data_IF_924984911317
#
_entry.id   IF_924984911317
#
_cell.length_a   1.000
_cell.length_b   1.000
_cell.length_c   1.000
_cell.angle_alpha   90.00
_cell.angle_beta   90.00
_cell.angle_gamma   90.00
#
_symmetry.space_group_name_H-M   'P 1'
#
loop_
_entity.id
_entity.type
_entity.pdbx_description
1 polymer ?
#
# COMPACT_ATOMS: atom_id res chain seq x y z
N UNK A 1 -0.11 -9.69 -17.71
CA UNK A 1 -0.44 -9.70 -16.70
C UNK A 1 -1.16 -8.78 -16.15
N UNK A 2 -2.12 -9.46 -14.89
CA UNK A 2 -2.92 -7.59 -14.50
C UNK A 2 -2.03 -7.89 -13.16
N UNK A 3 -1.76 -6.07 -12.72
CA UNK A 3 -1.03 -6.17 -11.58
C UNK A 3 -1.65 -4.74 -10.90
N UNK A 4 -2.08 -5.02 -9.69
CA UNK A 4 -2.77 -3.73 -9.03
C UNK A 4 -1.58 -3.38 -8.09
N UNK A 5 -1.25 -2.16 -8.15
CA UNK A 5 -0.43 -1.29 -7.19
C UNK A 5 -0.97 -0.31 -6.30
N UNK A 6 -0.56 -0.80 -5.41
CA UNK A 6 -1.15 -0.04 -3.97
C UNK A 6 -0.59 1.31 -3.18
N UNK A 7 -0.73 2.22 -2.96
CA UNK A 7 0.18 3.17 -2.30
C UNK A 7 -0.82 4.39 -1.99
N UNK A 8 -0.50 4.23 -0.70
CA UNK A 8 -1.47 5.89 -0.34
C UNK A 8 -0.63 6.59 -1.16
N UNK A 9 -0.14 7.30 -1.94
CA UNK A 9 0.38 8.20 -2.73
C UNK A 9 0.63 7.54 -3.69
N UNK A 10 0.78 8.86 -5.17
CA UNK A 10 0.83 8.29 -6.14
C UNK A 10 0.23 9.79 -7.02
N UNK A 11 0.94 9.91 -8.37
CA UNK A 11 0.84 11.20 -9.21
C UNK A 11 0.86 12.48 -8.19
N UNK A 12 2.33 12.55 -7.29
CA UNK A 12 2.85 13.72 -6.37
C UNK A 12 4.31 13.95 -6.36
N UNK A 13 5.03 15.02 -5.83
CA UNK A 13 6.83 14.71 -6.14
C UNK A 13 7.07 14.06 -4.98
N UNK A 14 6.55 13.28 -4.31
CA UNK A 14 6.92 12.30 -2.87
C UNK A 14 7.77 11.00 -3.72
N UNK A 15 8.99 11.11 -3.11
CA UNK A 15 9.58 10.20 -3.74
C UNK A 15 8.99 8.33 -3.97
N UNK A 16 7.56 7.97 -3.03
CA UNK A 16 7.11 7.40 -3.24
C UNK A 16 6.22 7.03 -4.20
N UNK A 17 5.68 8.35 -4.65
CA UNK A 17 5.03 8.87 -5.33
C UNK A 17 5.58 8.22 -6.55
N UNK A 18 6.43 9.04 -7.29
CA UNK A 18 6.88 9.37 -8.22
C UNK A 18 7.28 7.46 -8.52
N UNK A 19 7.89 6.94 -7.32
CA UNK A 19 8.01 5.15 -7.67
C UNK A 19 7.01 4.36 -8.13
N UNK A 20 5.52 4.76 -7.90
CA UNK A 20 4.61 3.93 -8.29
C UNK A 20 4.39 4.69 -9.34
N UNK A 21 4.38 5.75 -9.60
CA UNK A 21 4.20 5.78 -11.19
C UNK A 21 5.18 5.53 -12.29
N UNK A 22 6.74 6.00 -11.96
CA UNK A 22 7.31 5.48 -12.75
C UNK A 22 7.30 3.87 -13.05
N UNK A 23 7.19 2.77 -11.99
CA UNK A 23 6.79 1.27 -12.10
C UNK A 23 5.68 1.23 -12.98
N UNK A 24 5.17 2.05 -12.45
CA UNK A 24 3.55 1.74 -13.66
C UNK A 24 3.71 2.12 -14.74
N UNK A 25 4.08 3.34 -15.19
CA UNK A 25 4.58 3.85 -16.73
C UNK A 25 5.40 2.47 -17.37
N UNK A 26 6.24 1.91 -16.87
CA UNK A 26 7.25 0.95 -17.14
C UNK A 26 7.08 -0.57 -17.29
N UNK A 27 5.73 -0.97 -16.38
CA UNK A 27 5.05 -2.18 -16.86
C UNK A 27 4.32 -1.49 -17.62
N UNK A 28 3.36 -1.01 -17.79
CA UNK A 28 2.78 -0.61 -19.02
C UNK A 28 3.37 -0.73 -20.37
N UNK A 29 4.47 -0.09 -20.47
CA UNK A 29 5.02 -0.25 -22.02
C UNK A 29 5.40 -1.40 -22.22
N UNK A 30 5.81 -2.51 -20.55
CA UNK A 30 6.20 -3.83 -21.56
C UNK A 30 4.82 -4.56 -21.69
N UNK A 31 3.79 -4.16 -22.11
CA UNK A 31 2.71 -4.86 -21.87
C UNK A 31 1.93 -5.56 -20.82
N UNK A 32 1.70 -5.26 -19.45
CA UNK A 32 1.23 -5.25 -18.74
C UNK A 32 0.23 -4.16 -18.67
N UNK A 33 -1.25 -4.79 -18.53
CA UNK A 33 -2.53 -4.22 -17.08
C UNK A 33 -1.75 -3.85 -16.05
N UNK A 34 -1.93 -2.60 -15.84
CA UNK A 34 -1.58 -1.93 -14.56
C UNK A 34 -3.00 -1.27 -13.98
N UNK A 35 -3.31 -1.48 -12.77
CA UNK A 35 -4.09 -0.42 -11.89
C UNK A 35 -3.58 -0.11 -10.78
N UNK A 36 -3.37 1.19 -10.41
CA UNK A 36 -3.46 1.89 -8.84
C UNK A 36 -4.25 1.98 -8.40
N UNK A 37 -3.87 2.08 -7.03
CA UNK A 37 -5.11 1.42 -6.03
C UNK A 37 -4.80 2.87 -4.66
N UNK A 38 -4.86 4.27 -5.17
CA UNK A 38 -3.98 5.08 -4.01
C UNK A 38 -4.80 6.17 -3.38
N UNK A 39 -4.47 7.39 -2.24
CA UNK A 39 -5.58 7.94 -2.03
C UNK A 39 -6.52 9.29 -2.99
N UNK A 40 -6.00 9.43 -4.10
CA UNK A 40 -6.76 9.72 -5.54
C UNK A 40 -7.61 9.12 -5.77
N UNK A 41 -8.15 7.70 -5.77
CA UNK A 41 -8.85 7.12 -6.14
C UNK A 41 -9.93 5.96 -5.10
N UNK A 42 -9.52 6.93 -3.82
CA UNK A 42 -10.16 5.79 -2.68
C UNK A 42 -10.36 7.16 -1.82
N UNK A 43 -11.67 6.57 -0.74
CA UNK A 43 -11.93 7.94 0.15
C UNK A 43 -10.79 7.48 1.42
N UNK A 44 -10.13 8.78 1.26
CA UNK A 44 -9.26 9.27 2.65
C UNK A 44 -9.91 11.01 3.38
N UNK A 45 -9.62 10.20 4.78
CA UNK A 45 -9.64 11.85 5.31
C UNK A 45 -8.54 12.66 5.65
N UNK A 46 -8.74 14.21 4.69
CA UNK A 46 -7.53 14.43 5.01
C UNK A 46 -6.49 15.28 5.81
N UNK A 47 -7.29 14.38 7.11
CA UNK A 47 -6.23 14.76 8.26
C UNK A 47 -5.13 13.82 8.34
N UNK A 48 -3.82 14.87 8.89
CA UNK A 48 -2.44 14.24 9.11
C UNK A 48 -2.48 12.80 9.76
N UNK A 49 -3.25 12.49 10.61
CA UNK A 49 -3.21 11.41 11.24
C UNK A 49 -4.26 10.29 11.26
N UNK A 50 -5.31 10.66 10.24
CA UNK A 50 -6.33 9.90 10.15
C UNK A 50 -6.21 9.34 8.54
N UNK A 51 -5.36 10.51 7.93
CA UNK A 51 -5.00 10.07 6.23
C UNK A 51 -4.76 8.20 5.76
N UNK A 52 -3.67 7.98 6.87
CA UNK A 52 -3.28 6.56 6.37
C UNK A 52 -4.17 5.17 6.77
N UNK A 53 -4.58 5.49 8.29
CA UNK A 53 -5.69 4.94 8.84
C UNK A 53 -6.85 4.89 7.56
N UNK A 54 -7.10 5.90 7.39
CA UNK A 54 -8.69 5.73 6.56
C UNK A 54 -8.07 5.48 5.22
N UNK A 55 -7.43 5.29 4.48
CA UNK A 55 -6.94 4.63 3.30
C UNK A 55 -6.83 3.33 3.46
N UNK A 56 -6.23 2.75 4.51
CA UNK A 56 -6.23 1.31 4.92
C UNK A 56 -7.33 0.85 5.17
N UNK A 57 -8.31 1.22 5.58
CA UNK A 57 -9.51 0.73 5.79
C UNK A 57 -10.43 1.27 4.17
N UNK A 58 -10.50 2.03 3.49
CA UNK A 58 -11.28 1.57 2.66
C UNK A 58 -10.47 1.49 0.90
N UNK A 59 -9.38 0.89 1.25
CA UNK A 59 -8.28 -0.19 0.27
C UNK A 59 -9.04 -1.43 0.55
N UNK A 60 -9.12 -1.35 1.94
CA UNK A 60 -9.79 -3.09 2.64
C UNK A 60 -10.99 -3.34 1.94
N UNK A 61 -11.73 -2.70 1.97
CA UNK A 61 -13.17 -2.32 1.24
C UNK A 61 -13.28 -2.26 0.16
N UNK A 62 -12.46 -1.57 -0.64
CA UNK A 62 -12.47 -1.70 -2.31
C UNK A 62 -11.85 -2.84 -2.74
N UNK A 63 -10.87 -3.89 -2.21
CA UNK A 63 -9.97 -4.51 -2.90
C UNK A 63 -11.31 -6.07 -3.19
N UNK A 64 -11.98 -5.80 -1.70
CA UNK A 64 -13.06 -6.88 -1.69
C UNK A 64 -13.81 -7.08 -3.14
N UNK A 65 -13.85 -6.29 -3.85
CA UNK A 65 -14.44 -6.86 -5.28
C UNK A 65 -13.88 -6.32 -6.32
N UNK A 66 -12.34 -6.35 -6.39
CA UNK A 66 -11.53 -6.43 -6.96
C UNK A 66 -10.94 -7.68 -7.47
N UNK A 67 -11.05 -8.62 -8.39
CA UNK A 67 -10.88 -9.83 -8.98
C UNK A 67 -10.09 -9.70 -9.89
N UNK A 68 -9.47 -10.98 -10.20
CA UNK A 68 -8.47 -10.96 -11.55
C UNK A 68 -7.64 -10.46 -11.70
N UNK A 69 -6.76 -9.96 -10.15
CA UNK A 69 -5.08 -9.90 -10.83
C UNK A 69 -4.20 -10.91 -10.45
N UNK A 70 -3.15 -10.98 -11.28
CA UNK A 70 -2.00 -11.98 -11.26
C UNK A 70 -0.99 -11.58 -10.29
N UNK A 71 -0.77 -10.33 -10.02
CA UNK A 71 0.02 -9.54 -8.82
C UNK A 71 -0.85 -8.39 -7.94
N UNK A 72 -0.38 -8.52 -6.53
CA UNK A 72 -0.86 -7.22 -5.38
C UNK A 72 0.25 -6.81 -4.72
N UNK A 73 0.95 -5.42 -5.43
CA UNK A 73 1.86 -4.91 -4.91
C UNK A 73 2.06 -3.53 -3.98
N UNK A 74 1.87 -3.60 -2.72
CA UNK A 74 2.04 -2.45 -2.16
C UNK A 74 3.63 -2.15 -1.88
N UNK A 75 3.52 -0.48 -2.50
CA UNK A 75 4.87 0.51 -1.89
C UNK A 75 4.55 0.98 -0.60
N UNK A 76 3.89 0.54 0.32
CA UNK A 76 3.96 1.57 1.73
C UNK A 76 2.57 0.11 2.57
N UNK A 77 3.26 -0.34 4.03
CA UNK A 77 2.85 -1.02 5.14
C UNK A 77 1.20 -1.07 5.03
N UNK A 78 0.84 0.23 4.79
CA UNK A 78 -0.47 0.62 5.08
C UNK A 78 -1.96 -0.21 4.38
N UNK A 79 -1.18 -0.37 3.08
CA UNK A 79 -1.78 -1.47 1.82
C UNK A 79 -1.67 -2.86 1.66
N UNK A 80 -1.31 -3.17 3.07
CA UNK A 80 -0.55 -4.52 3.24
C UNK A 80 -2.37 -5.26 3.71
N UNK A 81 -3.05 -4.46 4.07
CA UNK A 81 -4.17 -4.90 4.92
C UNK A 81 -5.42 -5.46 3.50
N UNK A 82 -5.44 -4.46 2.64
CA UNK A 82 -5.92 -4.66 1.60
C UNK A 82 -6.32 -5.84 0.55
N UNK A 83 -4.06 -6.49 0.59
CA UNK A 83 -3.82 -7.60 -0.08
C UNK A 83 -4.68 -9.26 0.63
N UNK A 84 -4.83 -8.74 1.68
CA UNK A 84 -6.14 -10.17 2.04
C UNK A 84 -6.89 -10.68 1.60
N UNK A 85 -7.78 -9.48 0.62
CA UNK A 85 -8.64 -9.97 -0.04
C UNK A 85 -8.16 -10.71 -0.97
N UNK A 86 -6.81 -10.98 -1.80
CA UNK A 86 -6.48 -11.68 -2.94
C UNK A 86 -5.57 -13.05 -2.56
N UNK A 87 -6.11 -13.80 -3.66
CA UNK A 87 -5.36 -15.11 -3.55
C UNK A 87 -4.08 -15.06 -4.30
N UNK A 88 -3.90 -13.83 -5.48
CA UNK A 88 -2.81 -13.52 -6.31
C UNK A 88 -1.36 -14.01 -5.67
N UNK A 89 -0.40 -13.66 -6.00
CA UNK A 89 1.23 -12.84 -5.68
C UNK A 89 1.00 -11.70 -4.48
N UNK A 90 1.52 -11.21 -3.87
CA UNK A 90 1.24 -10.57 -2.97
C UNK A 90 2.97 -9.93 -2.87
N UNK A 91 3.52 -8.80 -3.06
CA UNK A 91 4.33 -7.88 -2.95
C UNK A 91 4.71 -7.05 -2.07
N UNK A 92 5.40 -6.35 -1.30
CA UNK A 92 5.28 -5.22 -0.44
C UNK A 92 6.39 -4.77 -0.27
N UNK A 93 6.53 -3.27 -1.04
CA UNK A 93 8.02 -2.07 -1.01
C UNK A 93 8.16 -1.65 0.65
N UNK A 94 9.29 -1.62 1.00
CA UNK A 94 9.25 -1.15 1.95
C UNK A 94 10.31 0.45 2.26
N UNK A 95 9.83 1.44 2.47
CA UNK A 95 10.48 2.61 2.22
C UNK A 95 11.55 3.00 3.40
N UNK A 96 11.40 2.24 3.91
CA UNK A 96 11.40 2.98 5.44
C UNK A 96 11.04 1.75 6.86
N UNK A 97 11.36 1.82 7.93
CA UNK A 97 11.35 1.11 8.91
C UNK A 97 10.06 1.90 9.85
N UNK A 98 8.60 1.82 9.43
CA UNK A 98 7.39 2.30 9.59
C UNK A 98 7.23 2.41 10.96
N UNK A 99 7.16 1.58 12.05
CA UNK A 99 6.88 1.48 13.38
C UNK A 99 7.69 2.24 14.39
N UNK A 100 9.21 2.22 13.44
CA UNK A 100 10.09 3.41 14.13
C UNK A 100 10.00 4.81 13.70
N UNK A 101 9.62 5.17 12.29
CA UNK A 101 8.93 6.34 12.03
C UNK A 101 7.72 7.14 12.90
N UNK A 102 7.13 6.03 13.32
CA UNK A 102 5.64 6.46 14.21
C UNK A 102 6.06 6.45 15.48
N UNK A 103 7.37 5.74 15.96
CA UNK A 103 8.21 6.05 17.89
C UNK A 103 8.23 7.93 17.46
N UNK A 104 8.86 7.82 16.67
CA UNK A 104 9.31 9.10 16.48
C UNK A 104 8.50 10.30 16.55
N UNK A 105 7.46 10.12 15.64
CA UNK A 105 6.12 11.16 15.69
C UNK A 105 5.20 11.15 17.05
N UNK A 106 4.92 9.99 17.30
CA UNK A 106 3.55 9.34 17.85
C UNK A 106 3.92 9.01 19.27
N UNK A 107 4.75 8.65 20.02
CA UNK A 107 5.29 7.51 21.00
C UNK A 107 5.64 6.07 21.07
N UNK A 108 5.85 5.99 22.37
CA UNK A 108 6.27 4.38 22.30
C UNK A 108 4.57 3.79 22.12
N UNK A 109 2.86 3.92 22.26
CA UNK A 109 1.66 2.81 22.50
C UNK A 109 1.36 3.03 21.11
N UNK A 110 1.91 4.18 20.39
CA UNK A 110 1.36 3.76 18.72
C UNK A 110 2.38 3.38 18.07
N UNK A 111 3.74 3.31 18.44
CA UNK A 111 4.62 2.66 17.77
C UNK A 111 4.27 0.68 18.66
N UNK A 112 4.02 0.65 18.94
CA UNK A 112 3.72 -0.82 19.67
C UNK A 112 2.66 -1.78 18.47
N UNK A 113 1.74 -0.54 18.48
CA UNK A 113 0.64 -1.10 17.50
C UNK A 113 1.03 -0.91 16.04
N UNK A 114 1.48 -0.23 16.10
CA UNK A 114 2.36 -0.22 14.08
C UNK A 114 3.67 -1.41 14.29
N UNK A 115 3.86 -1.69 15.15
CA UNK A 115 4.71 -2.80 14.80
C UNK A 115 4.03 -4.40 14.75
N UNK A 116 3.08 -4.15 15.57
CA UNK A 116 2.03 -5.40 15.19
C UNK A 116 2.02 -5.62 14.26
N UNK A 117 1.33 -4.83 13.50
CA UNK A 117 0.46 -4.37 12.01
C UNK A 117 1.87 -4.43 10.94
N UNK A 118 2.54 -4.05 11.53
CA UNK A 118 3.98 -4.79 10.27
C UNK A 118 4.68 -5.71 10.31
N UNK A 119 4.40 -6.39 11.21
CA UNK A 119 4.65 -8.05 11.85
C UNK A 119 3.66 -8.60 10.98
N UNK A 120 2.29 -8.15 10.96
CA UNK A 120 1.06 -8.89 10.03
C UNK A 120 1.10 -8.82 8.90
N UNK A 121 1.80 -7.30 8.50
CA UNK A 121 1.99 -7.08 6.86
C UNK A 121 3.18 -7.93 6.40
N UNK A 122 4.15 -8.26 7.31
CA UNK A 122 5.28 -9.00 6.46
C UNK A 122 5.03 -11.08 5.81
N UNK A 123 4.38 -11.44 7.12
CA UNK A 123 3.67 -12.86 6.96
C UNK A 123 2.60 -12.73 6.29
N UNK A 124 1.61 -11.54 5.43
CA UNK A 124 0.81 -11.97 4.59
C UNK A 124 1.63 -11.86 3.51
N UNK A 125 2.60 -11.92 2.98
CA UNK A 125 3.63 -11.34 1.58
C UNK A 125 3.92 -12.36 1.03
N UNK A 126 4.33 -12.63 -0.14
CA UNK A 126 4.76 -13.68 -0.85
C UNK A 126 6.46 -12.99 -0.82
N UNK A 127 6.28 -12.12 -1.46
CA UNK A 127 7.95 -11.41 -1.47
C UNK A 127 8.37 -9.71 -0.63
N UNK A 128 9.07 -9.66 -0.52
CA UNK A 128 9.73 -7.97 0.34
C UNK A 128 10.37 -7.46 -0.31
#
# INVERSE_FOLDING_TARGET
MKILLISPTSGGIGGIAQHVDGLSQFLTGVGHEVDILSSMNTFTIPIKRLKNPSFMFSAFLKTKFKKGNDIAHTHHIMGALAMKNFSCKKILSIHGVYSKNIAQLYGKTTSNISRKYEKMALNLVDAI
#
